data_IF_575650300804
#
_entry.id   IF_575650300804
#
_cell.length_a   1.000
_cell.length_b   1.000
_cell.length_c   1.000
_cell.angle_alpha   90.00
_cell.angle_beta   90.00
_cell.angle_gamma   90.00
#
_symmetry.space_group_name_H-M   'P 1'
#
loop_
_entity.id
_entity.type
_entity.pdbx_description
1 polymer ?
#
# COMPACT_ATOMS: atom_id res chain seq x y z
N UNK A 1 14.53 12.89 -7.06
CA UNK A 1 13.67 11.03 -6.22
C UNK A 1 14.59 10.39 -6.09
N UNK A 2 14.17 9.79 -4.62
CA UNK A 2 14.76 9.32 -3.40
C UNK A 2 14.28 7.98 -3.59
N UNK A 3 14.92 6.70 -3.37
CA UNK A 3 14.16 4.93 -3.27
C UNK A 3 14.81 4.74 -2.00
N UNK A 4 13.70 4.49 -1.08
CA UNK A 4 13.62 4.13 0.20
C UNK A 4 13.29 2.68 0.25
N UNK A 5 12.98 2.11 1.55
CA UNK A 5 12.08 0.96 1.53
C UNK A 5 11.07 1.81 2.63
N UNK A 6 9.76 0.58 2.37
CA UNK A 6 8.32 1.49 2.53
C UNK A 6 8.32 0.35 3.98
N UNK A 7 7.41 1.00 5.14
CA UNK A 7 6.94 0.08 6.33
C UNK A 7 5.53 0.42 5.87
N UNK A 8 4.15 -0.17 6.13
CA UNK A 8 3.08 0.21 6.55
C UNK A 8 2.49 -1.08 7.44
N UNK A 9 2.07 -0.51 8.24
CA UNK A 9 1.32 -1.24 9.48
C UNK A 9 -0.12 -1.33 9.92
N UNK A 10 -0.95 -2.08 9.67
CA UNK A 10 -2.27 -1.60 10.66
C UNK A 10 -2.01 -2.52 12.19
N UNK A 11 -2.72 -1.57 12.81
CA UNK A 11 -2.67 -2.14 14.47
C UNK A 11 -4.20 -2.26 14.55
N UNK A 12 -4.46 -3.24 15.35
CA UNK A 12 -6.04 -3.47 15.61
C UNK A 12 -6.65 -4.44 16.63
N UNK A 13 -7.71 -4.38 17.45
CA UNK A 13 -8.00 -4.88 18.35
C UNK A 13 -7.33 -6.52 18.47
N UNK A 14 -8.43 -7.29 17.78
CA UNK A 14 -7.84 -8.99 17.66
C UNK A 14 -8.56 -9.23 16.71
N UNK A 15 -7.44 -10.19 15.81
CA UNK A 15 -7.44 -10.53 14.21
C UNK A 15 -8.55 -12.12 14.64
N UNK A 16 -9.08 -12.78 12.99
CA UNK A 16 -9.37 -13.92 13.33
C UNK A 16 -8.36 -15.28 13.46
N UNK A 17 -8.49 -15.81 14.36
CA UNK A 17 -6.41 -16.81 14.09
C UNK A 17 -6.94 -17.85 13.21
N UNK A 18 -7.78 -18.12 12.25
CA UNK A 18 -8.30 -18.85 11.05
C UNK A 18 -7.53 -17.82 9.64
N UNK A 19 -7.92 -16.59 9.89
CA UNK A 19 -7.50 -16.02 8.66
C UNK A 19 -6.68 -15.22 8.91
N UNK A 20 -5.42 -15.22 9.75
CA UNK A 20 -4.98 -14.34 9.95
C UNK A 20 -3.76 -14.15 8.95
N UNK A 21 -3.01 -15.39 8.85
CA UNK A 21 -1.79 -15.28 7.69
C UNK A 21 -2.51 -15.09 6.34
N UNK A 22 -3.69 -15.37 6.28
CA UNK A 22 -4.59 -14.85 4.68
C UNK A 22 -4.28 -13.79 4.64
N UNK A 23 -4.81 -12.58 5.55
CA UNK A 23 -5.22 -11.72 5.85
C UNK A 23 -3.92 -10.78 6.18
N UNK A 24 -2.48 -11.21 6.24
CA UNK A 24 -1.37 -10.82 6.52
C UNK A 24 -0.96 -10.83 4.81
N UNK A 25 -0.75 -12.16 3.81
CA UNK A 25 -0.56 -12.30 2.76
C UNK A 25 -1.42 -11.35 1.99
N UNK A 26 -2.61 -11.27 1.84
CA UNK A 26 -3.32 -10.60 1.03
C UNK A 26 -2.86 -9.18 1.20
N UNK A 27 -3.14 -8.34 2.52
CA UNK A 27 -2.59 -7.01 2.54
C UNK A 27 -1.83 -6.52 2.14
N UNK A 28 -0.35 -7.25 2.11
CA UNK A 28 0.87 -7.22 1.54
C UNK A 28 1.08 -7.01 -0.17
N UNK A 29 0.79 -8.38 -0.41
CA UNK A 29 -0.08 -8.08 -1.86
C UNK A 29 -0.20 -7.55 -2.45
N UNK A 30 -1.74 -6.71 -1.93
CA UNK A 30 -2.16 -5.89 -2.70
C UNK A 30 -1.85 -4.46 -2.69
N UNK A 31 -1.30 -4.32 -1.13
CA UNK A 31 -0.36 -2.95 -1.13
C UNK A 31 1.41 -3.06 -2.27
N UNK A 32 1.51 -4.06 -2.07
CA UNK A 32 3.11 -4.77 -2.54
C UNK A 32 2.56 -3.95 -4.86
N UNK A 33 1.64 -4.49 -5.14
CA UNK A 33 0.67 -4.46 -6.51
C UNK A 33 0.70 -3.19 -6.89
N UNK A 34 -0.54 -2.61 -6.35
CA UNK A 34 -1.02 -0.99 -6.33
C UNK A 34 0.37 -0.22 -6.40
N UNK A 35 1.81 0.07 -5.58
CA UNK A 35 2.79 0.60 -5.59
C UNK A 35 3.57 0.35 -7.14
N UNK A 36 3.50 -1.14 -7.38
CA UNK A 36 4.18 -1.76 -8.95
C UNK A 36 3.04 -0.93 -9.76
N UNK A 37 1.75 -1.08 -9.36
CA UNK A 37 0.85 -0.72 -10.39
C UNK A 37 0.73 1.19 -11.01
N UNK A 38 1.57 1.63 -10.16
CA UNK A 38 1.66 2.97 -9.80
C UNK A 38 3.32 3.78 -10.16
N UNK A 39 4.08 2.76 -10.50
CA UNK A 39 5.11 2.89 -10.73
C UNK A 39 6.37 3.59 -9.61
N UNK A 40 6.04 3.67 -8.30
CA UNK A 40 6.03 3.47 -7.09
C UNK A 40 7.01 2.39 -6.34
N UNK A 41 7.21 0.85 -6.96
CA UNK A 41 7.71 0.33 -7.33
C UNK A 41 8.04 -0.73 -7.79
N UNK A 42 9.25 -1.06 -7.96
CA UNK A 42 9.71 -2.10 -9.51
C UNK A 42 8.97 -3.63 -9.04
N UNK A 43 9.36 -4.83 -10.44
CA UNK A 43 9.42 -5.94 -10.48
C UNK A 43 10.11 -6.64 -9.56
N UNK A 44 11.73 -6.06 -9.48
CA UNK A 44 12.06 -6.55 -8.57
C UNK A 44 11.98 -6.07 -6.81
N UNK A 45 11.05 -4.79 -6.49
CA UNK A 45 10.73 -4.86 -4.94
C UNK A 45 10.56 -5.89 -4.33
N UNK A 46 10.83 -6.35 -3.56
CA UNK A 46 10.62 -7.46 -2.68
C UNK A 46 9.49 -7.03 -1.77
N UNK A 47 8.43 -7.69 -1.72
CA UNK A 47 7.82 -7.23 -0.11
C UNK A 47 7.42 -8.45 0.72
N UNK A 48 7.69 -8.23 2.19
CA UNK A 48 7.34 -8.85 3.16
C UNK A 48 6.32 -8.54 4.02
N UNK A 49 5.51 -9.80 4.23
CA UNK A 49 4.40 -9.93 4.77
C UNK A 49 4.67 -10.17 6.53
N UNK A 50 4.35 -9.28 7.25
CA UNK A 50 4.13 -9.51 9.17
C UNK A 50 2.30 -9.42 9.37
N UNK A 51 2.19 -10.34 10.15
CA UNK A 51 1.05 -10.86 10.63
C UNK A 51 1.04 -11.03 12.20
N UNK A 52 0.77 -10.25 13.03
CA UNK A 52 0.15 -11.08 14.03
C UNK A 52 -1.05 -10.86 14.65
N UNK A 53 -1.35 -11.58 15.86
CA UNK A 53 -3.32 -11.12 16.59
C UNK A 53 -3.54 -9.57 16.27
N UNK A 54 -2.90 -8.80 16.61
CA UNK A 54 -3.00 -7.39 16.33
C UNK A 54 -2.45 -6.58 15.14
N UNK A 55 -2.05 -7.39 14.20
CA UNK A 55 -1.55 -6.64 13.42
C UNK A 55 -1.49 -6.96 11.66
N UNK A 56 -1.82 -6.30 10.80
CA UNK A 56 -1.77 -6.41 9.26
C UNK A 56 -0.30 -5.45 9.37
N UNK A 57 1.01 -6.10 8.60
CA UNK A 57 2.18 -4.80 8.04
C UNK A 57 2.38 -5.16 6.95
N UNK A 58 3.70 -4.52 6.19
CA UNK A 58 4.22 -5.39 4.96
C UNK A 58 5.63 -4.13 4.73
N UNK A 59 6.23 -4.85 4.59
CA UNK A 59 7.58 -3.98 4.02
C UNK A 59 7.50 -3.99 2.67
N UNK A 60 7.85 -3.36 2.30
CA UNK A 60 8.69 -2.73 0.40
C UNK A 60 9.80 -2.57 0.21
N UNK A 61 10.74 -3.35 -0.47
CA UNK A 61 12.21 -2.42 -0.39
C UNK A 61 12.14 -1.76 -2.30
N UNK A 62 12.67 -1.03 -2.49
CA UNK A 62 12.91 0.38 -2.64
C UNK A 62 11.81 0.78 -3.61
N UNK A 63 11.69 1.12 -3.00
CA UNK A 63 9.92 2.24 -3.30
C UNK A 63 10.69 4.26 -3.83
N UNK A 64 9.89 4.22 -4.81
CA UNK A 64 9.93 5.50 -5.07
C UNK A 64 9.48 6.68 -4.40
N UNK A 65 10.00 7.77 -4.04
CA UNK A 65 9.55 9.00 -3.55
C UNK A 65 8.14 9.58 -4.72
N UNK A 66 8.18 9.50 -5.93
CA UNK A 66 7.84 9.65 -6.77
C UNK A 66 7.69 8.70 -8.08
N UNK A 67 7.14 8.40 -8.64
CA UNK A 67 7.08 7.66 -9.58
C UNK A 67 7.79 8.42 -10.62
N UNK A 68 8.30 8.02 -11.74
CA UNK A 68 8.86 8.20 -13.37
C UNK A 68 7.33 8.94 -13.97
N UNK A 69 8.10 9.81 -14.21
CA UNK A 69 7.07 10.39 -15.44
C UNK A 69 6.75 9.76 -16.61
N UNK A 70 5.59 9.20 -17.61
CA UNK A 70 4.89 8.98 -18.72
C UNK A 70 4.69 10.12 -19.43
N UNK A 71 5.76 9.69 -20.49
CA UNK A 71 5.70 10.17 -21.93
C UNK A 71 4.09 9.88 -22.76
N UNK A 72 3.06 10.82 -22.67
CA UNK A 72 2.11 10.07 -23.42
C UNK A 72 1.49 10.79 -24.80
N UNK A 73 0.82 9.68 -25.53
CA UNK A 73 0.75 10.04 -27.21
C UNK A 73 -0.89 10.19 -27.14
N UNK A 74 -1.80 11.14 -27.25
CA UNK A 74 -2.66 11.29 -27.26
C UNK A 74 -3.56 11.45 -28.42
N UNK A 75 -3.97 10.61 -29.04
CA UNK A 75 -4.75 11.10 -30.26
C UNK A 75 -6.06 12.01 -30.17
N UNK A 76 -6.16 12.81 -30.79
CA UNK A 76 -7.24 14.36 -30.40
C UNK A 76 -8.28 13.93 -30.96
N UNK A 77 -8.08 14.46 -32.61
CA UNK A 77 -9.37 14.25 -33.87
C UNK A 77 -8.48 14.01 -35.04
N UNK A 78 -9.73 13.97 -36.31
CA UNK A 78 -9.15 13.82 -37.13
C UNK A 78 -8.36 15.19 -37.66
N UNK A 79 -7.60 15.33 -38.33
CA UNK A 79 -7.33 16.39 -39.48
C UNK A 79 -8.33 17.32 -40.10
N UNK A 80 -9.01 16.71 -40.57
CA UNK A 80 -10.09 17.20 -41.02
C UNK A 80 -11.25 17.79 -40.35
N UNK A 81 -11.21 17.52 -38.86
CA UNK A 81 -11.82 18.07 -37.66
C UNK A 81 -11.27 19.52 -37.16
N UNK A 82 -9.93 18.94 -36.64
CA UNK A 82 -9.00 19.77 -35.95
C UNK A 82 -8.65 20.96 -36.74
N UNK A 83 -8.29 20.98 -37.65
CA UNK A 83 -7.51 22.38 -38.71
C UNK A 83 -8.84 22.85 -40.08
N UNK A 84 -8.78 24.18 -40.20
CA UNK A 84 -9.43 24.81 -40.80
C UNK A 84 -8.59 24.32 -42.65
N UNK A 85 -8.99 24.92 -43.72
CA UNK A 85 -8.26 24.73 -45.17
C UNK A 85 -7.42 25.37 -45.19
N UNK A 86 -6.79 26.47 -44.29
CA UNK A 86 -5.29 26.88 -44.55
C UNK A 86 -4.81 27.02 -43.33
N UNK A 87 -5.16 25.72 -42.59
CA UNK A 87 -4.07 24.80 -41.49
C UNK A 87 -4.48 25.72 -40.10
N UNK A 88 -5.00 26.66 -39.87
CA UNK A 88 -5.66 26.92 -38.84
C UNK A 88 -5.98 26.32 -37.69
N UNK A 89 -6.11 26.33 -36.73
CA UNK A 89 -7.14 25.05 -35.27
C UNK A 89 -8.09 25.65 -35.75
N UNK A 90 -9.25 24.62 -35.09
CA UNK A 90 -10.47 24.91 -35.09
C UNK A 90 -10.56 25.03 -33.90
N UNK A 91 -12.24 25.73 -33.56
CA UNK A 91 -12.19 26.04 -31.99
C UNK A 91 -12.82 24.88 -30.75
N UNK A 92 -12.58 23.89 -32.31
CA UNK A 92 -12.73 22.05 -31.41
C UNK A 92 -11.84 21.66 -30.89
N UNK A 93 -10.40 21.84 -31.72
CA UNK A 93 -9.11 21.80 -31.55
C UNK A 93 -8.34 22.48 -30.08
N UNK A 94 -8.88 23.89 -30.09
CA UNK A 94 -7.95 24.54 -29.10
C UNK A 94 -9.15 24.27 -27.72
N UNK A 95 -10.35 24.11 -27.63
CA UNK A 95 -11.39 23.52 -26.25
C UNK A 95 -10.60 22.18 -25.99
N UNK A 96 -10.16 21.66 -27.21
CA UNK A 96 -9.41 20.01 -26.58
C UNK A 96 -8.17 20.25 -26.26
N UNK A 97 -7.02 21.17 -26.68
CA UNK A 97 -5.65 21.19 -26.08
C UNK A 97 -5.89 21.80 -24.79
N UNK A 98 -6.29 22.52 -24.42
CA UNK A 98 -6.95 23.56 -23.54
C UNK A 98 -7.19 22.71 -22.35
N UNK A 99 -7.87 21.68 -22.40
CA UNK A 99 -9.02 20.72 -21.59
C UNK A 99 -7.50 19.66 -21.39
N UNK A 100 -6.48 19.39 -22.02
CA UNK A 100 -5.34 19.09 -21.78
C UNK A 100 -4.14 19.72 -21.42
N UNK A 101 -4.47 20.60 -20.77
CA UNK A 101 -3.45 21.83 -20.28
C UNK A 101 -2.48 22.36 -21.22
N UNK A 102 -2.28 22.45 -22.74
CA UNK A 102 -1.86 22.76 -23.07
C UNK A 102 -1.90 24.45 -23.49
N UNK A 103 -0.75 25.15 -23.58
CA UNK A 103 -0.88 26.36 -23.70
C UNK A 103 -1.21 26.64 -25.35
N UNK A 104 -2.20 27.25 -25.02
CA UNK A 104 -3.39 27.97 -26.19
C UNK A 104 -3.00 29.19 -26.82
N UNK A 105 -2.69 30.14 -25.82
CA UNK A 105 -2.16 31.31 -26.16
C UNK A 105 -1.69 31.52 -27.64
N UNK A 106 -0.99 31.28 -28.03
CA UNK A 106 -0.48 31.31 -29.13
C UNK A 106 -1.33 29.92 -30.31
N UNK A 107 -2.19 30.08 -31.05
CA UNK A 107 -2.78 29.01 -31.60
C UNK A 107 -1.95 28.53 -32.74
N UNK A 108 -1.22 29.18 -33.44
CA UNK A 108 -0.47 28.46 -34.34
C UNK A 108 0.81 27.75 -34.00
N UNK A 109 1.45 28.39 -33.12
CA UNK A 109 2.77 27.11 -31.74
C UNK A 109 1.72 26.33 -31.58
N UNK A 110 0.78 26.32 -31.23
CA UNK A 110 -0.39 25.12 -30.50
C UNK A 110 -0.24 23.86 -31.67
N UNK A 111 -0.77 24.19 -32.95
CA UNK A 111 -0.53 23.62 -34.44
C UNK A 111 0.38 22.79 -34.18
N UNK A 112 1.61 23.43 -34.70
CA UNK A 112 2.77 23.45 -34.96
C UNK A 112 3.47 22.00 -34.04
N UNK A 113 3.47 22.04 -32.97
CA UNK A 113 3.33 21.11 -31.71
C UNK A 113 2.64 19.38 -32.20
N UNK A 114 1.52 19.86 -33.28
CA UNK A 114 1.32 18.42 -33.08
C UNK A 114 1.00 17.15 -34.25
N UNK A 115 0.94 16.17 -34.00
CA UNK A 115 1.61 15.16 -34.54
C UNK A 115 0.73 14.69 -35.51
N UNK A 116 1.06 14.33 -36.95
CA UNK A 116 -0.20 13.65 -37.49
C UNK A 116 0.42 12.54 -37.72
N UNK A 117 -0.55 11.89 -37.39
CA UNK A 117 -0.34 10.22 -38.12
C UNK A 117 -1.34 9.43 -38.71
N UNK A 118 -1.31 8.57 -39.76
CA UNK A 118 -2.52 7.72 -40.60
C UNK A 118 -3.35 7.29 -39.28
N UNK A 119 -4.72 7.51 -39.19
CA UNK A 119 -5.39 6.05 -37.93
C UNK A 119 -6.69 5.83 -39.03
N UNK A 120 -6.11 4.67 -39.69
CA UNK A 120 -7.15 3.60 -40.41
C UNK A 120 -7.17 4.52 -41.38
N UNK A 121 -8.34 5.14 -42.08
CA UNK A 121 -8.69 5.77 -43.39
C UNK A 121 -8.80 7.20 -43.16
N UNK A 122 -8.56 7.73 -42.39
CA UNK A 122 -7.97 9.12 -42.12
C UNK A 122 -6.66 9.62 -41.13
N UNK A 123 -6.18 10.52 -41.72
CA UNK A 123 -5.08 11.57 -40.64
C UNK A 123 -5.70 11.82 -39.56
N UNK A 124 -5.12 11.91 -38.46
CA UNK A 124 -5.63 12.02 -37.09
C UNK A 124 -4.44 12.87 -36.30
N UNK A 125 -5.01 14.17 -35.33
CA UNK A 125 -3.63 14.90 -34.73
C UNK A 125 -3.55 14.26 -33.42
N UNK A 126 -2.34 14.24 -33.22
CA UNK A 126 -1.97 13.61 -32.16
C UNK A 126 -1.07 14.53 -30.97
N UNK A 127 -1.28 14.58 -29.52
CA UNK A 127 -0.62 15.41 -28.99
C UNK A 127 0.12 14.92 -28.37
N UNK A 128 1.56 14.91 -27.98
CA UNK A 128 2.35 14.41 -27.04
C UNK A 128 2.55 14.85 -25.75
N UNK A 129 2.23 14.88 -24.81
CA UNK A 129 2.49 14.91 -23.12
C UNK A 129 3.05 14.36 -22.39
N UNK A 130 3.56 14.97 -21.41
CA UNK A 130 4.19 14.43 -19.92
C UNK A 130 3.32 14.35 -19.19
N UNK A 131 2.55 13.09 -18.35
CA UNK A 131 1.89 12.81 -17.35
C UNK A 131 2.54 13.03 -15.84
N UNK A 132 3.07 13.50 -15.57
CA UNK A 132 3.29 13.72 -13.75
C UNK A 132 3.18 12.25 -13.44
N UNK A 133 3.88 11.19 -12.50
CA UNK A 133 4.80 10.64 -12.00
C UNK A 133 3.38 10.19 -10.87
N UNK A 134 2.77 9.25 -10.30
CA UNK A 134 2.67 9.56 -9.32
C UNK A 134 3.25 9.26 -7.89
N UNK A 135 3.05 10.64 -6.85
CA UNK A 135 3.68 11.02 -5.89
C UNK A 135 3.32 9.57 -4.82
N UNK A 136 4.34 9.54 -3.99
CA UNK A 136 4.27 8.35 -2.84
C UNK A 136 3.05 8.27 -2.07
N UNK A 137 2.78 9.85 -1.38
CA UNK A 137 1.66 10.20 -0.76
C UNK A 137 0.35 9.64 -1.48
N UNK A 138 0.12 10.41 -2.33
CA UNK A 138 -1.02 9.88 -3.55
C UNK A 138 -1.27 8.42 -3.46
N UNK A 139 -0.25 7.74 -4.00
CA UNK A 139 -0.11 6.39 -4.74
C UNK A 139 -0.44 5.41 -3.63
N UNK A 140 0.29 5.89 -2.01
CA UNK A 140 0.23 4.67 -0.72
C UNK A 140 -1.04 5.08 -0.43
N UNK A 141 -1.44 6.11 -0.11
CA UNK A 141 -3.08 6.26 -0.06
C UNK A 141 -3.96 5.20 -0.48
N UNK A 142 -3.94 5.51 -1.84
CA UNK A 142 -4.75 4.64 -2.73
C UNK A 142 -4.39 3.25 -2.58
N UNK A 143 -3.07 3.07 -2.21
CA UNK A 143 -2.35 1.39 -2.19
C UNK A 143 -3.25 0.59 -1.12
N UNK A 144 -3.39 1.64 -0.03
CA UNK A 144 -4.19 1.13 1.49
C UNK A 144 -5.12 1.24 1.02
N UNK A 145 -5.90 2.00 0.64
CA UNK A 145 -7.05 1.76 0.58
C UNK A 145 -7.86 0.45 -0.28
N UNK A 146 -7.25 0.51 -1.20
CA UNK A 146 -7.41 -0.62 -2.17
C UNK A 146 -6.92 -2.30 -1.74
N UNK A 147 -5.55 -2.64 -0.64
CA UNK A 147 -4.78 -3.54 0.50
C UNK A 147 -6.18 -3.59 0.94
N UNK A 148 -7.10 -2.45 1.69
CA UNK A 148 -8.44 -2.65 3.24
C UNK A 148 -9.47 -3.45 2.27
N UNK A 149 -9.65 -2.66 1.32
CA UNK A 149 -11.12 -3.29 0.23
C UNK A 149 -10.89 -4.47 -0.18
N UNK A 150 -9.93 -5.02 -0.74
CA UNK A 150 -9.85 -6.66 -1.13
C UNK A 150 -8.90 -7.38 0.04
N UNK A 151 -9.56 -7.29 1.29
CA UNK A 151 -9.06 -8.20 2.54
C UNK A 151 -10.37 -9.21 2.03
N UNK A 152 -9.86 -10.78 2.19
CA UNK A 152 -10.65 -11.68 1.95
C UNK A 152 -11.19 -11.99 3.62
N UNK A 153 -12.02 -10.85 3.77
CA UNK A 153 -12.70 -11.12 5.08
C UNK A 153 -13.54 -11.74 5.22
N UNK A 154 -13.98 -12.97 6.22
CA UNK A 154 -15.39 -14.02 6.08
C UNK A 154 -16.32 -12.69 6.80
N UNK A 155 -16.33 -12.19 7.90
CA UNK A 155 -16.76 -10.99 8.27
C UNK A 155 -16.74 -9.75 8.41
N UNK A 156 -17.04 -8.92 7.81
CA UNK A 156 -17.06 -7.41 8.09
C UNK A 156 -17.60 -6.78 9.29
N UNK A 157 -16.83 -5.85 9.88
CA UNK A 157 -17.70 -5.33 10.58
C UNK A 157 -17.50 -3.88 10.86
N UNK A 158 -18.95 -3.04 10.73
CA UNK A 158 -19.13 -1.80 10.62
C UNK A 158 -18.80 -1.28 11.95
N UNK A 159 -18.14 0.00 12.01
CA UNK A 159 -18.30 0.62 13.61
C UNK A 159 -18.26 2.06 12.98
N UNK A 160 -18.28 3.17 14.23
CA UNK A 160 -18.49 4.49 13.99
C UNK A 160 -17.02 4.82 14.34
N UNK A 161 -16.30 6.11 13.64
CA UNK A 161 -15.42 6.82 14.02
C UNK A 161 -16.21 8.08 14.80
N UNK A 162 -15.34 8.31 15.88
CA UNK A 162 -15.12 9.71 16.91
C UNK A 162 -14.70 10.19 16.60
N UNK A 163 -13.62 10.04 15.66
CA UNK A 163 -11.96 11.54 15.84
C UNK A 163 -11.43 11.04 13.96
N UNK A 164 -10.98 11.91 13.50
CA UNK A 164 -10.60 11.67 12.32
C UNK A 164 -11.28 11.98 11.22
N UNK A 165 -12.82 12.16 11.34
CA UNK A 165 -13.63 11.54 10.73
C UNK A 165 -14.65 12.90 10.29
N UNK A 166 -15.25 13.02 9.23
CA UNK A 166 -16.30 14.15 8.72
C UNK A 166 -17.63 14.43 9.97
N UNK A 167 -17.84 13.08 10.41
CA UNK A 167 -18.89 13.85 11.47
C UNK A 167 -18.64 12.52 12.50
N UNK A 168 -18.24 13.15 13.56
CA UNK A 168 -17.71 12.21 15.02
C UNK A 168 -19.35 11.49 15.72
N UNK A 169 -19.20 10.43 15.61
CA UNK A 169 -19.87 9.49 16.27
C UNK A 169 -20.78 8.69 15.02
N UNK A 170 -20.97 9.50 13.78
CA UNK A 170 -21.76 9.04 13.02
C UNK A 170 -21.07 8.38 11.19
N UNK A 171 -19.49 8.75 11.06
CA UNK A 171 -18.74 8.09 10.07
C UNK A 171 -18.91 6.58 10.76
N UNK A 172 -19.18 6.00 9.15
CA UNK A 172 -18.50 4.25 10.02
C UNK A 172 -17.54 4.04 8.95
N UNK A 173 -16.77 3.21 9.60
CA UNK A 173 -16.06 2.21 8.61
C UNK A 173 -16.33 1.24 8.41
N UNK A 174 -15.62 -0.13 7.64
CA UNK A 174 -15.65 -1.30 7.62
C UNK A 174 -14.24 -1.86 7.53
N UNK A 175 -13.92 -2.73 9.04
CA UNK A 175 -12.82 -3.75 8.60
C UNK A 175 -13.47 -4.90 9.71
N UNK A 176 -12.20 -5.82 9.50
CA UNK A 176 -12.41 -7.31 10.19
C UNK A 176 -13.15 -6.78 11.70
N UNK A 177 -11.66 -5.98 12.03
CA UNK A 177 -11.83 -5.50 13.94
C UNK A 177 -11.44 -4.14 13.66
N UNK A 178 -12.19 -3.21 15.28
CA UNK A 178 -11.56 -1.81 15.56
C UNK A 178 -9.74 -1.90 14.93
N UNK A 179 -9.78 -0.58 14.17
CA UNK A 179 -8.09 -0.43 14.04
C UNK A 179 -7.77 0.89 14.98
N UNK A 180 -6.42 1.07 15.56
CA UNK A 180 -6.10 1.78 16.75
C UNK A 180 -4.87 2.09 16.59
N UNK A 181 -3.81 2.50 15.40
CA UNK A 181 -3.17 3.05 14.87
C UNK A 181 -2.45 2.02 13.59
N UNK A 182 -1.85 3.41 12.50
CA UNK A 182 -1.70 3.55 11.26
C UNK A 182 -0.27 3.96 11.44
N UNK A 183 1.15 2.80 11.15
CA UNK A 183 2.82 3.32 10.50
C UNK A 183 2.48 3.29 9.72
N UNK A 184 3.21 4.34 8.36
CA UNK A 184 3.51 4.29 7.46
C UNK A 184 5.01 5.15 7.18
N UNK A 185 6.01 4.62 7.10
CA UNK A 185 7.30 4.83 6.77
C UNK A 185 8.13 4.71 5.58
N UNK A 186 8.38 6.07 5.21
CA UNK A 186 9.88 5.79 3.55
C UNK A 186 10.58 6.23 4.36
N UNK A 187 11.90 4.70 4.49
CA UNK A 187 12.97 5.12 5.55
C UNK A 187 12.45 5.56 7.13
N UNK A 188 13.18 6.78 7.24
CA UNK A 188 12.56 6.92 8.79
C UNK A 188 11.37 8.11 8.33
N UNK A 189 10.92 8.23 7.33
CA UNK A 189 10.13 9.82 7.18
C UNK A 189 8.71 9.07 7.08
N UNK A 190 8.45 9.81 7.53
CA UNK A 190 6.63 9.54 8.05
C UNK A 190 5.93 9.74 6.56
N UNK A 191 5.11 8.97 5.87
CA UNK A 191 4.32 9.45 4.44
C UNK A 191 3.17 9.51 4.96
N UNK A 192 2.44 10.68 4.79
CA UNK A 192 1.24 11.78 5.57
C UNK A 192 -0.17 11.02 4.53
N UNK A 193 -0.61 9.83 5.02
CA UNK A 193 -1.59 8.62 4.76
C UNK A 193 -2.83 8.74 5.97
N UNK A 194 -4.29 8.72 5.44
CA UNK A 194 -4.85 8.25 6.38
C UNK A 194 -5.69 7.22 6.16
N UNK A 195 -6.15 6.09 6.87
CA UNK A 195 -7.17 4.81 6.96
C UNK A 195 -7.96 4.80 8.34
N UNK A 196 -9.37 4.48 7.89
CA UNK A 196 -10.29 3.69 9.01
C UNK A 196 -10.35 4.95 10.27
N UNK A 197 -10.05 6.00 9.96
CA UNK A 197 -10.37 7.36 11.20
C UNK A 197 -8.92 7.41 11.95
N UNK A 198 -7.41 7.07 11.31
CA UNK A 198 -6.34 6.85 11.42
C UNK A 198 -5.54 7.80 10.63
N UNK A 199 -4.57 8.56 11.38
CA UNK A 199 -3.64 9.23 10.67
C UNK A 199 -2.33 8.68 10.99
N UNK A 200 -1.55 8.16 9.78
CA UNK A 200 -0.29 7.41 9.86
C UNK A 200 0.90 8.12 10.78
N UNK A 201 1.93 7.71 11.44
CA UNK A 201 2.56 7.92 12.34
C UNK A 201 4.13 6.94 12.40
N UNK A 202 4.67 7.23 13.55
CA UNK A 202 5.93 6.07 13.07
C UNK A 202 6.03 5.04 14.49
N UNK A 203 4.97 5.16 15.08
CA UNK A 203 4.80 4.56 16.64
C UNK A 203 3.34 3.27 16.35
N UNK A 204 3.41 2.36 17.04
CA UNK A 204 2.92 1.59 17.31
C UNK A 204 3.16 0.76 19.10
N UNK A 205 2.04 -0.15 19.19
CA UNK A 205 1.97 -0.83 20.54
C UNK A 205 2.26 -2.34 20.42
N UNK A 206 3.31 -2.35 21.70
CA UNK A 206 3.52 -4.15 21.33
C UNK A 206 2.71 -4.80 22.71
N UNK A 207 2.82 -6.31 23.05
CA UNK A 207 2.27 -6.79 23.57
C UNK A 207 1.75 -6.28 25.03
N UNK A 208 0.58 -6.63 25.20
CA UNK A 208 -0.17 -5.81 26.31
C UNK A 208 0.74 -5.52 27.77
N UNK A 209 1.25 -6.63 27.82
CA UNK A 209 1.75 -6.78 29.48
C UNK A 209 3.30 -7.17 29.38
N UNK A 210 3.78 -7.32 28.34
CA UNK A 210 5.38 -8.06 28.17
C UNK A 210 6.26 -7.18 27.34
N UNK A 211 5.73 -6.02 26.74
CA UNK A 211 6.37 -4.71 26.03
C UNK A 211 7.01 -3.87 27.43
N UNK A 212 8.46 -4.26 27.13
CA UNK A 212 9.60 -3.45 27.28
C UNK A 212 9.75 -1.66 27.53
N UNK A 213 8.75 -1.39 26.53
CA UNK A 213 8.70 -0.28 25.94
C UNK A 213 7.02 0.19 25.44
N UNK A 214 6.11 0.92 26.12
CA UNK A 214 5.13 1.19 25.26
C UNK A 214 5.07 2.74 25.21
N UNK A 215 4.48 3.99 23.91
CA UNK A 215 4.32 3.13 22.96
C UNK A 215 5.63 2.75 22.05
N UNK A 216 6.10 1.53 21.31
CA UNK A 216 6.92 1.23 20.74
C UNK A 216 7.46 2.67 19.70
N UNK A 217 8.26 2.84 19.15
CA UNK A 217 8.60 4.31 18.46
C UNK A 217 9.86 3.38 17.54
N UNK A 218 9.45 3.74 16.29
CA UNK A 218 9.84 2.93 14.86
C UNK A 218 10.94 3.97 14.52
N UNK A 219 12.38 3.86 14.55
CA UNK A 219 13.16 4.59 14.02
C UNK A 219 13.27 4.72 12.32
N UNK A 220 13.13 3.90 11.58
CA UNK A 220 12.71 3.51 9.70
C UNK A 220 11.67 2.13 9.29
N UNK A 221 11.92 2.03 8.75
CA UNK A 221 10.99 0.89 8.07
C UNK A 221 11.63 -0.30 8.02
N UNK A 222 13.13 -0.31 8.15
CA UNK A 222 13.73 -1.03 8.42
C UNK A 222 14.23 -1.78 9.81
N UNK A 223 13.86 -1.16 10.77
CA UNK A 223 14.13 -1.26 12.00
C UNK A 223 12.58 -2.27 12.68
N UNK A 224 11.92 -2.24 11.63
CA UNK A 224 11.25 -2.83 12.56
C UNK A 224 10.67 -4.20 13.21
N UNK A 225 10.53 -5.07 12.51
CA UNK A 225 10.59 -6.77 13.45
C UNK A 225 11.68 -6.31 14.48
N UNK A 226 12.90 -5.42 14.61
CA UNK A 226 13.87 -5.63 15.51
C UNK A 226 13.46 -5.06 16.76
N UNK A 227 12.71 -4.24 16.10
CA UNK A 227 12.37 -2.62 17.12
C UNK A 227 11.10 -3.56 18.54
N UNK A 228 9.86 -4.50 17.26
CA UNK A 228 9.16 -5.18 17.69
C UNK A 228 9.30 -6.32 18.42
N UNK A 229 10.01 -6.38 18.11
CA UNK A 229 11.01 -7.83 18.77
C UNK A 229 11.56 -7.58 20.21
N UNK A 230 12.24 -6.49 20.29
CA UNK A 230 13.73 -6.60 21.03
C UNK A 230 12.27 -5.27 22.92
N UNK A 231 11.42 -4.35 21.95
CA UNK A 231 10.85 -3.70 22.74
C UNK A 231 9.75 -3.88 23.09
N UNK A 232 8.95 -4.14 21.91
CA UNK A 232 7.36 -4.77 21.99
C UNK A 232 7.05 -6.08 22.64
N UNK A 233 7.67 -6.73 22.80
CA UNK A 233 8.45 -8.48 22.77
C UNK A 233 7.14 -9.36 22.21
N UNK A 234 7.16 -8.69 20.36
CA UNK A 234 6.18 -9.18 19.32
C UNK A 234 7.18 -9.59 18.34
N UNK A 235 6.95 -11.27 18.05
CA UNK A 235 7.79 -11.45 16.68
C UNK A 235 7.04 -11.34 15.77
N UNK A 236 6.83 -10.33 14.97
CA UNK A 236 5.86 -9.58 14.08
C UNK A 236 5.68 -10.76 12.73
N UNK A 237 6.97 -11.77 12.51
CA UNK A 237 6.69 -12.57 11.30
C UNK A 237 6.08 -13.69 11.77
N UNK A 238 5.03 -14.46 11.08
CA UNK A 238 4.69 -15.59 11.05
C UNK A 238 5.23 -16.87 11.03
N UNK A 239 6.06 -16.40 9.84
CA UNK A 239 6.99 -17.59 9.69
C UNK A 239 7.99 -18.27 10.80
N UNK A 240 8.74 -16.59 11.12
CA UNK A 240 9.45 -16.76 12.49
C UNK A 240 8.83 -17.34 13.63
N UNK A 241 7.72 -16.61 14.02
CA UNK A 241 6.94 -16.88 15.06
C UNK A 241 6.66 -18.36 15.14
N UNK A 242 5.89 -19.22 13.92
CA UNK A 242 6.03 -20.54 13.75
C UNK A 242 7.11 -21.28 14.23
N UNK A 243 8.46 -20.72 13.78
CA UNK A 243 9.80 -21.68 13.84
C UNK A 243 10.22 -21.94 15.35
N UNK A 244 10.02 -20.33 15.83
CA UNK A 244 10.10 -20.53 17.53
C UNK A 244 9.23 -21.47 17.95
N UNK A 245 7.92 -21.31 18.15
CA UNK A 245 7.15 -22.16 18.25
C UNK A 245 7.34 -23.98 18.29
N UNK A 246 7.59 -24.30 17.21
CA UNK A 246 8.18 -25.45 16.82
C UNK A 246 9.33 -25.78 17.69
N UNK A 247 10.42 -24.91 17.70
CA UNK A 247 11.50 -25.21 18.51
C UNK A 247 11.90 -25.05 19.84
N UNK A 248 10.85 -24.38 20.75
CA UNK A 248 10.36 -24.45 21.88
C UNK A 248 9.97 -25.63 22.71
N UNK A 249 8.70 -26.25 21.12
CA UNK A 249 8.07 -27.73 21.55
C UNK A 249 8.81 -28.37 21.52
N UNK A 250 9.96 -28.62 21.05
CA UNK A 250 10.65 -29.76 20.45
C UNK A 250 11.46 -29.48 21.60
N UNK A 251 12.23 -28.91 22.13
CA UNK A 251 12.53 -28.38 23.27
C UNK A 251 12.13 -28.85 24.54
N UNK A 252 10.66 -28.85 24.96
CA UNK A 252 10.29 -29.11 26.03
C UNK A 252 9.88 -30.34 25.79
N UNK A 253 9.96 -31.16 24.26
CA UNK A 253 9.78 -32.57 24.63
C UNK A 253 10.90 -33.52 24.23
N UNK A 254 12.16 -33.42 24.66
CA UNK A 254 13.97 -33.82 24.76
C UNK A 254 13.75 -33.48 26.58
N UNK A 255 13.14 -32.81 27.28
CA UNK A 255 13.29 -32.08 28.82
C UNK A 255 11.91 -33.56 29.37
N UNK A 256 10.73 -33.68 28.52
CA UNK A 256 10.17 -35.20 28.94
C UNK A 256 10.99 -36.03 29.00
N UNK A 257 11.75 -36.41 28.20
CA UNK A 257 12.66 -37.89 27.56
C UNK A 257 11.59 -39.01 27.12
N UNK A 258 11.78 -40.03 27.19
CA UNK A 258 11.24 -41.32 26.49
C UNK A 258 10.94 -41.21 25.33
N UNK A 259 11.33 -40.73 24.61
CA UNK A 259 10.77 -40.27 23.62
C UNK A 259 9.93 -39.63 22.40
N UNK A 260 9.90 -39.02 24.05
CA UNK A 260 8.21 -37.62 23.84
C UNK A 260 8.68 -36.77 22.58
N UNK A 261 7.40 -36.58 21.91
CA UNK A 261 7.83 -35.74 20.72
C UNK A 261 6.36 -34.88 20.62
N UNK A 262 6.22 -33.51 19.95
CA UNK A 262 4.75 -32.86 19.55
C UNK A 262 4.35 -34.08 18.73
N UNK A 263 2.96 -33.43 18.71
CA UNK A 263 1.73 -33.65 17.60
C UNK A 263 2.16 -32.78 16.68
N UNK A 264 2.81 -33.83 15.45
CA UNK A 264 2.79 -33.01 14.15
C UNK A 264 1.51 -32.68 13.78
N UNK A 265 0.81 -31.60 14.33
CA UNK A 265 0.18 -31.43 12.94
C UNK A 265 0.24 -29.71 13.05
N UNK A 266 0.52 -29.67 11.31
CA UNK A 266 0.56 -28.03 11.17
C UNK A 266 -0.14 -27.14 11.41
N UNK A 267 -1.37 -27.30 10.79
CA UNK A 267 -3.00 -26.60 11.07
C UNK A 267 -3.06 -26.63 12.55
N UNK A 268 -2.46 -27.17 13.32
CA UNK A 268 -2.73 -27.05 14.54
C UNK A 268 -1.49 -25.62 15.22
N UNK A 269 -0.62 -26.10 14.78
CA UNK A 269 1.00 -25.28 14.79
C UNK A 269 0.21 -23.53 14.14
N UNK A 270 0.05 -23.69 12.98
CA UNK A 270 -0.66 -22.65 12.61
C UNK A 270 -1.66 -21.46 13.14
N UNK A 271 -2.45 -22.35 13.81
CA UNK A 271 -4.01 -22.04 14.58
C UNK A 271 -2.96 -21.27 15.93
N UNK A 272 -2.66 -21.99 16.58
CA UNK A 272 -1.29 -21.73 17.89
C UNK A 272 -0.68 -20.60 17.65
N UNK A 273 0.27 -20.43 16.32
CA UNK A 273 0.86 -18.91 15.86
C UNK A 273 0.33 -17.58 15.47
N UNK A 274 -1.09 -18.37 14.98
CA UNK A 274 -1.87 -17.43 14.74
C UNK A 274 -2.97 -16.79 16.02
N UNK A 275 -2.78 -17.16 17.25
CA UNK A 275 -2.98 -17.11 18.61
C UNK A 275 -2.08 -16.11 19.41
N UNK A 276 -0.93 -16.23 19.54
CA UNK A 276 0.53 -15.97 20.14
C UNK A 276 1.05 -14.74 19.07
#
# INVERSE_FOLDING_TARGET
MTTQNLLVELFVEELPPKALQKLGDAFATVLGDQLKAQGLASAASVVTPFASPRRLAAHVTAVADKAADKAVQQKLMPVTVGLQADGNATPALLKKLQALGADVSDPAAAVAALKRAQDGKAEALFYDSVVPGATLTAGLQKAIDEAIAKLPIPKVMSYQLETDCELPGWTSVNFVRPAHGLVALHGSTVVPVKALGLTAGNSTTGHRFEAAVSPVVLQDADSYAATLKKDGAVIASFAERKAEIARQLAAAAAQVGNGARPIEDDALLDEVTALV
#
